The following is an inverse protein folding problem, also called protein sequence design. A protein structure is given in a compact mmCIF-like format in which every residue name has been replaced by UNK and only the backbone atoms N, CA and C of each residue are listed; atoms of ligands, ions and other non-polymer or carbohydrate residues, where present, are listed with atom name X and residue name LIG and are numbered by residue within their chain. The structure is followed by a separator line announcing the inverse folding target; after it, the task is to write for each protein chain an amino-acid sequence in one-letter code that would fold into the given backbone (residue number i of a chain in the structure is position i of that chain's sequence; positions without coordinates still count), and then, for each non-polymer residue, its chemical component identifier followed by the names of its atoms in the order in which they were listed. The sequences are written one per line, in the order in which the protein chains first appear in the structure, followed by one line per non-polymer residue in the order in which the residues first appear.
data_IF_385610753777
#
_entry.id   IF_385610753777
#
_cell.length_a   1.000
_cell.length_b   1.000
_cell.length_c   1.000
_cell.angle_alpha   90.00
_cell.angle_beta   90.00
_cell.angle_gamma   90.00
#
_symmetry.space_group_name_H-M   'P 1'
#
loop_
_entity.id
_entity.type
_entity.pdbx_description
1 polymer ?
#
# COMPACT_ATOMS: atom_id res chain seq x y z
N UNK A 1 2.26 -43.41 61.21
CA UNK A 1 3.43 -44.19 60.17
C UNK A 1 2.53 -44.16 58.53
N UNK A 2 3.09 -43.57 57.38
CA UNK A 2 2.40 -43.19 56.16
C UNK A 2 2.29 -42.30 55.56
N UNK A 3 3.06 -41.28 55.37
CA UNK A 3 2.58 -40.04 54.55
C UNK A 3 4.16 -39.67 53.79
N UNK A 4 4.90 -40.85 53.58
CA UNK A 4 6.04 -40.97 52.69
C UNK A 4 6.44 -40.88 51.31
N UNK A 5 5.61 -41.90 51.21
CA UNK A 5 5.38 -42.56 49.76
C UNK A 5 3.97 -41.70 49.28
N UNK A 6 3.74 -40.58 48.51
CA UNK A 6 4.16 -40.45 46.50
C UNK A 6 4.74 -39.18 46.17
N UNK A 7 5.79 -38.47 46.61
CA UNK A 7 6.41 -37.30 46.07
C UNK A 7 7.50 -37.97 44.76
N UNK A 8 6.98 -39.14 44.31
CA UNK A 8 7.77 -39.74 42.99
C UNK A 8 7.03 -40.14 42.15
N UNK A 9 6.09 -39.25 41.59
CA UNK A 9 5.19 -39.06 40.09
C UNK A 9 5.59 -37.67 39.98
N UNK A 10 5.45 -36.68 40.21
CA UNK A 10 6.05 -35.28 40.05
C UNK A 10 7.89 -35.36 39.25
N UNK A 11 8.52 -36.67 39.30
CA UNK A 11 9.68 -36.58 38.94
C UNK A 11 9.89 -37.40 37.45
N UNK A 12 9.00 -37.49 36.92
CA UNK A 12 9.26 -38.54 35.35
C UNK A 12 8.07 -37.86 34.57
N UNK A 13 8.89 -37.16 33.43
CA UNK A 13 8.91 -36.67 32.13
C UNK A 13 7.77 -35.58 31.91
N UNK A 14 8.46 -34.28 32.74
CA UNK A 14 8.52 -32.87 32.13
C UNK A 14 10.08 -33.24 31.58
N UNK A 15 10.82 -33.84 30.83
CA UNK A 15 11.59 -33.28 29.92
C UNK A 15 11.38 -32.96 29.16
N UNK A 16 11.30 -31.21 29.81
CA UNK A 16 11.34 -30.10 29.33
C UNK A 16 13.23 -30.01 27.88
N UNK A 17 13.10 -30.42 26.85
CA UNK A 17 13.73 -30.56 26.05
C UNK A 17 14.27 -29.20 26.01
N UNK A 18 15.65 -28.36 27.04
CA UNK A 18 15.67 -27.56 26.90
C UNK A 18 15.93 -26.73 25.91
N UNK A 19 15.59 -25.84 25.73
CA UNK A 19 15.43 -25.03 24.35
C UNK A 19 17.56 -25.39 23.82
N UNK A 20 17.96 -25.74 22.80
CA UNK A 20 19.08 -25.93 22.53
C UNK A 20 19.67 -24.19 21.74
N UNK A 21 20.69 -23.96 22.38
CA UNK A 21 21.21 -22.45 21.90
C UNK A 21 22.11 -22.58 20.68
N UNK A 22 21.60 -22.05 19.85
CA UNK A 22 22.61 -21.97 18.88
C UNK A 22 23.55 -20.84 18.22
N UNK A 23 23.83 -19.82 19.29
CA UNK A 23 24.45 -18.70 19.10
C UNK A 23 24.30 -17.61 20.04
N UNK A 24 24.81 -16.75 19.65
CA UNK A 24 24.22 -15.62 20.13
C UNK A 24 24.14 -14.31 19.60
N UNK A 25 23.13 -13.66 19.58
CA UNK A 25 22.64 -12.12 19.01
C UNK A 25 23.31 -10.91 19.75
N UNK A 26 23.54 -9.98 18.99
CA UNK A 26 24.40 -8.82 19.62
C UNK A 26 23.79 -7.74 19.11
N UNK A 27 23.25 -6.77 19.79
CA UNK A 27 22.75 -5.45 19.52
C UNK A 27 23.59 -4.35 19.44
N UNK A 28 24.75 -4.58 19.58
CA UNK A 28 26.19 -3.66 19.12
C UNK A 28 27.60 -4.73 18.66
N UNK A 29 27.94 -4.78 17.57
CA UNK A 29 28.73 -5.57 16.96
C UNK A 29 29.16 -5.05 15.99
N UNK A 30 30.58 -4.59 15.72
CA UNK A 30 31.12 -3.80 14.54
C UNK A 30 31.02 -4.92 13.03
N UNK A 31 30.18 -5.74 12.78
CA UNK A 31 29.64 -5.90 11.59
C UNK A 31 28.33 -5.18 11.85
N UNK A 32 27.43 -4.42 12.49
CA UNK A 32 26.83 -3.96 11.97
C UNK A 32 26.90 -2.55 11.76
N UNK A 33 27.84 -1.90 12.15
CA UNK A 33 28.69 -0.37 11.97
C UNK A 33 29.29 -0.77 10.66
N UNK A 34 29.57 -1.96 10.03
CA UNK A 34 29.99 -2.16 8.45
C UNK A 34 28.63 -2.05 7.96
N UNK A 35 27.50 -2.75 8.20
CA UNK A 35 26.73 -2.73 7.27
C UNK A 35 25.95 -1.69 7.45
N UNK A 36 25.57 -0.40 8.20
CA UNK A 36 25.29 0.62 8.20
C UNK A 36 25.96 1.40 7.25
N UNK A 37 27.53 1.38 7.34
CA UNK A 37 28.24 2.44 6.65
C UNK A 37 28.02 1.92 5.07
N UNK A 38 28.29 0.59 4.88
CA UNK A 38 28.02 0.00 3.53
C UNK A 38 26.60 0.60 3.22
N UNK A 39 25.38 0.70 3.65
CA UNK A 39 23.88 0.91 3.08
C UNK A 39 23.85 2.87 3.16
N UNK A 40 24.82 3.34 3.33
CA UNK A 40 25.31 5.17 3.51
C UNK A 40 25.79 4.50 1.72
N UNK A 41 27.34 3.82 1.50
CA UNK A 41 27.51 3.60 0.50
C UNK A 41 26.46 3.22 -0.48
N UNK A 42 25.80 2.85 -0.40
CA UNK A 42 25.11 2.10 -1.34
C UNK A 42 23.91 3.58 -1.83
N UNK A 43 23.31 3.92 -0.83
CA UNK A 43 22.68 5.17 -0.98
C UNK A 43 23.38 6.28 -2.16
N UNK A 44 24.21 6.56 -1.70
CA UNK A 44 25.41 7.40 -2.07
C UNK A 44 26.56 7.15 -3.91
N UNK A 45 25.75 5.33 -3.95
CA UNK A 45 26.35 4.48 -5.49
C UNK A 45 27.63 5.20 -5.28
N UNK A 46 28.15 5.25 -4.22
CA UNK A 46 30.06 5.08 -3.94
C UNK A 46 30.14 3.73 -4.28
N UNK A 47 30.55 3.24 -5.57
CA UNK A 47 30.64 1.78 -5.81
C UNK A 47 32.19 1.71 -5.59
N UNK A 48 33.31 2.48 -5.25
CA UNK A 48 34.46 2.49 -5.12
C UNK A 48 34.50 1.85 -3.82
N UNK A 49 33.55 2.54 -2.69
CA UNK A 49 33.49 1.82 -1.15
C UNK A 49 33.07 1.03 -1.05
N UNK A 50 31.41 0.74 -1.91
CA UNK A 50 31.22 -0.68 -1.67
C UNK A 50 32.50 -1.51 -2.45
N UNK A 51 33.02 -1.56 -3.30
CA UNK A 51 33.68 -2.09 -3.79
C UNK A 51 34.95 -2.69 -2.87
N UNK A 52 35.46 -1.96 -2.01
CA UNK A 52 36.22 -2.45 -0.55
C UNK A 52 35.70 -3.09 0.14
N UNK A 53 34.89 -3.08 0.48
CA UNK A 53 33.65 -3.69 1.53
C UNK A 53 33.22 -4.85 1.58
N UNK A 54 33.23 -5.48 0.19
CA UNK A 54 33.13 -7.05 -0.25
C UNK A 54 33.93 -7.60 -0.42
N UNK A 55 34.22 -9.39 -0.34
CA UNK A 55 34.78 -10.04 -0.54
C UNK A 55 34.93 -10.24 -2.53
N UNK A 56 36.28 -10.74 -2.51
CA UNK A 56 36.55 -11.08 -4.16
C UNK A 56 35.25 -11.83 -4.43
N UNK A 57 34.78 -13.22 -4.04
CA UNK A 57 34.31 -14.42 -3.92
C UNK A 57 32.32 -13.66 -3.87
N UNK A 58 32.49 -12.41 -3.59
CA UNK A 58 30.92 -12.19 -3.57
C UNK A 58 29.98 -12.07 -4.17
N UNK A 59 28.60 -12.98 -3.14
CA UNK A 59 27.05 -12.93 -3.95
C UNK A 59 26.10 -12.23 -3.25
N UNK A 60 25.02 -11.81 -4.19
CA UNK A 60 24.24 -11.52 -3.90
C UNK A 60 22.86 -12.25 -3.85
N UNK A 61 22.03 -12.28 -3.28
CA UNK A 61 20.49 -13.32 -3.21
C UNK A 61 19.30 -12.71 -3.11
N UNK A 62 18.30 -13.54 -4.24
CA UNK A 62 16.79 -13.02 -3.86
C UNK A 62 16.56 -13.71 -3.22
N UNK A 63 15.68 -13.53 -1.67
CA UNK A 63 15.36 -14.17 -0.82
C UNK A 63 13.81 -14.57 -0.65
N UNK A 64 13.16 -13.95 -2.13
CA UNK A 64 11.72 -14.32 -2.56
C UNK A 64 11.79 -14.80 -4.30
N UNK A 65 12.94 -15.01 -4.78
CA UNK A 65 13.05 -15.45 -5.97
C UNK A 65 12.43 -17.08 -5.76
N UNK A 66 12.24 -17.50 -7.12
CA UNK A 66 11.57 -18.78 -7.58
C UNK A 66 12.83 -19.90 -8.24
N UNK A 67 13.94 -19.25 -8.20
CA UNK A 67 14.95 -20.13 -8.88
C UNK A 67 15.84 -20.78 -8.21
N UNK A 68 15.94 -22.13 -7.79
CA UNK A 68 16.04 -23.23 -6.61
C UNK A 68 17.65 -23.27 -6.61
N UNK A 69 18.17 -23.02 -8.34
CA UNK A 69 19.61 -23.15 -9.02
C UNK A 69 20.12 -22.24 -8.60
N UNK A 70 19.79 -20.78 -8.41
CA UNK A 70 20.44 -19.53 -8.26
C UNK A 70 22.19 -19.53 -8.20
N UNK A 71 23.09 -18.79 -8.73
CA UNK A 71 24.24 -18.76 -8.30
C UNK A 71 24.77 -17.81 -7.64
N UNK A 72 23.33 -16.60 -7.27
CA UNK A 72 23.58 -15.35 -7.00
C UNK A 72 24.32 -14.36 -8.04
N UNK A 73 23.94 -12.85 -7.72
CA UNK A 73 24.74 -11.91 -8.64
C UNK A 73 26.13 -11.45 -7.92
N UNK A 74 27.03 -12.16 -8.56
CA UNK A 74 28.59 -11.81 -8.29
C UNK A 74 28.86 -10.10 -7.91
N UNK A 75 29.85 -9.53 -7.68
CA UNK A 75 30.36 -7.92 -7.07
C UNK A 75 30.52 -7.32 -7.90
N UNK A 76 31.03 -7.21 -9.19
CA UNK A 76 31.01 -6.34 -10.41
C UNK A 76 29.68 -6.09 -10.63
N UNK A 77 28.43 -7.20 -11.06
CA UNK A 77 26.93 -6.81 -11.46
C UNK A 77 26.50 -6.29 -10.25
N UNK A 78 26.71 -6.64 -9.20
CA UNK A 78 25.58 -6.35 -7.76
C UNK A 78 26.33 -4.67 -7.42
N UNK A 79 27.34 -3.81 -7.50
CA UNK A 79 28.54 -2.88 -7.63
C UNK A 79 27.42 -2.08 -8.73
N UNK A 80 27.53 -2.38 -9.93
CA UNK A 80 26.72 -1.39 -11.17
C UNK A 80 25.29 -1.37 -10.50
N UNK A 81 24.31 -2.01 -10.37
CA UNK A 81 23.30 -2.46 -9.61
C UNK A 81 23.22 -1.03 -8.57
N UNK A 82 23.93 -1.15 -7.61
CA UNK A 82 24.46 0.44 -6.39
C UNK A 82 24.03 1.06 -7.20
N UNK A 83 24.84 1.65 -8.22
CA UNK A 83 24.78 2.62 -8.96
C UNK A 83 23.63 2.84 -9.46
N UNK A 84 23.23 1.98 -10.35
CA UNK A 84 21.55 2.27 -10.59
C UNK A 84 20.51 2.73 -9.60
N UNK A 85 20.81 2.13 -8.78
CA UNK A 85 19.76 2.79 -7.64
C UNK A 85 19.67 3.85 -7.00
N UNK A 86 21.11 4.62 -7.14
CA UNK A 86 21.67 5.85 -6.90
C UNK A 86 21.18 6.46 -8.10
N UNK A 87 21.45 6.26 -8.89
CA UNK A 87 21.28 7.50 -10.13
C UNK A 87 19.83 7.52 -11.16
N UNK A 88 18.98 6.09 -10.34
CA UNK A 88 17.69 6.33 -11.48
C UNK A 88 16.44 6.53 -10.36
N UNK A 89 16.91 6.55 -8.97
CA UNK A 89 15.78 6.94 -8.22
C UNK A 89 15.97 8.63 -7.55
N UNK A 90 14.74 9.36 -7.40
CA UNK A 90 15.32 10.47 -6.51
C UNK A 90 14.28 10.48 -5.31
N UNK A 91 15.49 10.80 -4.48
CA UNK A 91 15.22 10.58 -2.91
C UNK A 91 15.67 9.31 -2.45
N UNK A 92 16.57 8.60 -2.96
CA UNK A 92 16.89 7.13 -2.69
C UNK A 92 17.26 7.18 -1.07
N UNK A 93 16.67 6.57 -0.47
CA UNK A 93 16.99 6.02 0.83
C UNK A 93 16.78 4.86 1.63
N UNK A 94 18.25 4.18 2.55
CA UNK A 94 17.50 3.31 3.46
C UNK A 94 17.53 3.93 5.12
N UNK A 95 16.89 3.24 5.81
CA UNK A 95 16.57 3.62 7.04
C UNK A 95 15.98 3.05 7.85
N UNK A 96 16.31 2.20 9.27
CA UNK A 96 15.53 1.64 9.94
C UNK A 96 14.29 1.24 10.09
N UNK A 97 13.77 0.18 10.25
CA UNK A 97 12.11 0.27 9.70
C UNK A 97 11.66 0.68 11.47
N UNK A 98 10.39 1.55 11.09
CA UNK A 98 10.23 1.63 12.55
C UNK A 98 10.03 0.95 13.65
N UNK A 99 10.53 0.72 14.67
CA UNK A 99 10.18 -0.56 15.93
C UNK A 99 11.41 -1.52 15.49
N UNK A 100 12.20 -1.51 14.62
CA UNK A 100 13.27 -2.30 14.50
C UNK A 100 14.68 -2.05 14.62
N UNK A 101 15.38 -3.02 14.68
CA UNK A 101 17.28 -2.60 15.06
C UNK A 101 18.06 -3.57 14.16
N UNK A 102 19.06 -3.49 13.37
CA UNK A 102 20.30 -4.57 13.11
C UNK A 102 20.43 -5.51 14.66
N UNK A 103 20.72 -6.65 14.35
CA UNK A 103 21.14 -7.68 14.88
C UNK A 103 22.12 -8.74 14.33
N UNK A 104 23.23 -8.26 15.04
CA UNK A 104 24.48 -9.24 14.64
C UNK A 104 23.83 -10.63 15.50
N UNK A 105 24.53 -11.72 14.57
CA UNK A 105 24.46 -13.25 14.84
C UNK A 105 25.41 -13.52 14.55
N UNK A 106 25.85 -14.33 15.91
CA UNK A 106 27.16 -15.58 15.73
C UNK A 106 26.43 -17.08 15.78
N UNK A 107 26.47 -17.51 14.70
CA UNK A 107 26.00 -19.63 15.04
C UNK A 107 27.13 -19.88 15.44
N UNK A 108 26.79 -20.91 16.50
CA UNK A 108 27.63 -21.97 16.74
C UNK A 108 28.06 -23.12 15.86
N UNK A 109 26.93 -23.48 15.28
CA UNK A 109 26.55 -24.93 14.37
C UNK A 109 26.58 -24.61 12.85
N UNK A 110 28.30 -25.44 11.75
CA UNK A 110 28.39 -24.55 11.02
C UNK A 110 29.06 -23.51 10.78
N UNK A 111 29.68 -22.55 11.68
CA UNK A 111 30.30 -21.92 11.71
C UNK A 111 32.11 -22.17 11.79
N UNK A 112 32.54 -22.41 10.96
CA UNK A 112 34.16 -22.66 11.49
C UNK A 112 34.47 -21.60 11.11
N UNK A 113 34.26 -20.53 10.38
CA UNK A 113 35.10 -19.37 9.37
C UNK A 113 35.25 -18.21 10.45
N UNK A 114 34.04 -18.17 11.52
CA UNK A 114 33.97 -16.92 12.06
C UNK A 114 33.26 -16.01 11.89
N UNK A 115 32.26 -16.38 10.94
CA UNK A 115 31.83 -15.79 10.12
C UNK A 115 30.20 -14.60 11.02
N UNK A 116 30.22 -13.76 10.84
CA UNK A 116 28.86 -13.06 12.02
C UNK A 116 27.82 -12.59 10.46
N UNK A 117 26.51 -13.52 11.00
CA UNK A 117 25.23 -12.51 10.41
C UNK A 117 24.77 -11.21 10.80
N UNK A 118 24.24 -10.19 9.55
CA UNK A 118 23.94 -9.17 10.52
C UNK A 118 22.13 -9.13 9.57
N UNK A 119 21.16 -9.32 10.57
CA UNK A 119 20.23 -9.19 9.92
C UNK A 119 19.32 -7.86 10.07
N UNK A 120 19.20 -7.00 8.94
CA UNK A 120 18.37 -5.74 9.15
C UNK A 120 16.70 -5.96 8.96
N UNK A 121 15.69 -4.61 9.29
CA UNK A 121 14.86 -4.39 8.67
C UNK A 121 14.83 -3.07 8.06
N UNK A 122 14.95 -2.62 7.32
CA UNK A 122 15.02 -1.12 6.89
C UNK A 122 13.94 -1.02 5.87
N UNK A 123 13.61 -0.03 5.51
CA UNK A 123 12.38 1.02 4.77
C UNK A 123 13.50 1.47 3.68
N UNK A 124 13.09 1.19 2.51
CA UNK A 124 14.02 1.38 1.15
C UNK A 124 12.62 2.91 0.95
N UNK A 125 13.31 3.77 0.48
CA UNK A 125 12.57 4.45 -0.57
C UNK A 125 13.28 5.30 -1.61
N UNK A 126 12.53 5.65 -2.47
CA UNK A 126 12.83 6.21 -4.10
C UNK A 126 11.43 6.87 -4.68
N UNK A 127 11.96 7.78 -5.59
CA UNK A 127 10.92 7.93 -6.64
C UNK A 127 11.78 7.75 -8.32
N UNK A 128 11.41 6.68 -8.92
CA UNK A 128 12.05 6.19 -10.47
C UNK A 128 11.69 8.04 -11.38
N UNK A 129 12.90 7.82 -11.80
CA UNK A 129 12.92 9.73 -12.18
C UNK A 129 12.47 9.52 -13.64
N UNK A 130 12.21 9.04 -14.07
CA UNK A 130 11.51 8.64 -15.72
C UNK A 130 10.11 8.28 -15.57
N UNK A 131 9.68 7.11 -14.46
CA UNK A 131 8.36 6.86 -14.51
C UNK A 131 7.64 7.29 -13.38
N UNK A 132 8.38 7.73 -12.30
CA UNK A 132 7.09 8.32 -11.30
C UNK A 132 7.11 7.38 -10.18
N UNK A 133 7.26 5.73 -10.77
CA UNK A 133 7.04 4.89 -9.56
C UNK A 133 7.82 5.54 -8.43
N UNK A 134 6.80 4.47 -7.44
CA UNK A 134 7.08 4.92 -6.03
C UNK A 134 7.82 3.78 -5.49
N UNK A 135 9.48 3.82 -5.40
CA UNK A 135 10.00 2.63 -4.99
C UNK A 135 9.86 2.63 -3.03
N UNK A 136 8.81 2.03 -2.42
CA UNK A 136 8.89 2.19 -1.07
C UNK A 136 8.71 1.29 -0.72
N UNK A 137 9.54 0.48 -0.10
CA UNK A 137 9.21 -1.13 0.86
C UNK A 137 9.56 -1.40 2.03
N UNK A 138 9.26 -1.59 3.08
CA UNK A 138 9.94 -2.25 4.05
C UNK A 138 10.78 -3.98 3.43
N UNK A 139 12.19 -3.58 3.66
CA UNK A 139 12.84 -4.80 3.52
C UNK A 139 13.54 -5.24 4.43
N UNK A 140 13.40 -6.76 4.60
CA UNK A 140 14.58 -7.45 5.61
C UNK A 140 15.82 -7.86 4.10
N UNK A 141 17.07 -7.64 5.12
CA UNK A 141 18.47 -7.93 4.07
C UNK A 141 19.16 -8.53 5.65
N UNK A 142 20.31 -9.67 5.04
CA UNK A 142 21.08 -10.86 5.78
C UNK A 142 21.95 -10.81 5.05
N UNK A 143 23.15 -9.91 5.55
CA UNK A 143 24.51 -9.73 5.09
C UNK A 143 25.33 -10.55 6.41
N UNK A 144 26.05 -11.46 4.78
CA UNK A 144 27.01 -12.30 6.01
C UNK A 144 28.94 -11.90 6.01
N UNK A 145 28.91 -11.69 7.43
CA UNK A 145 30.21 -10.66 7.24
C UNK A 145 31.79 -11.29 7.78
N UNK A 146 32.34 -11.84 7.22
CA UNK A 146 33.75 -12.07 7.22
C UNK A 146 34.42 -11.51 8.75
N UNK A 147 35.26 -12.68 9.40
CA UNK A 147 35.99 -12.25 10.68
C UNK A 147 36.70 -11.15 10.74
N UNK A 148 37.25 -10.59 9.13
CA UNK A 148 37.94 -9.45 8.68
C UNK A 148 37.25 -8.36 8.62
N UNK A 149 36.18 -8.42 8.49
CA UNK A 149 35.24 -7.39 8.26
C UNK A 149 35.05 -6.88 6.45
N UNK A 150 34.96 -7.85 6.19
CA UNK A 150 34.44 -7.80 4.66
C UNK A 150 32.81 -8.43 4.39
N UNK A 151 31.88 -8.19 3.36
CA UNK A 151 30.41 -8.21 2.98
C UNK A 151 31.03 -9.47 2.24
N UNK A 152 30.71 -11.08 2.64
CA UNK A 152 31.12 -12.05 1.53
C UNK A 152 29.33 -12.43 0.86
N UNK A 153 28.36 -12.26 1.31
CA UNK A 153 27.48 -12.33 0.81
C UNK A 153 25.94 -10.87 1.44
N UNK A 154 25.06 -11.13 0.59
CA UNK A 154 24.00 -10.61 0.82
C UNK A 154 22.43 -11.29 0.48
N UNK A 155 21.87 -11.30 1.40
CA UNK A 155 20.33 -11.79 1.07
C UNK A 155 18.92 -10.93 1.02
N UNK A 156 18.79 -10.27 -0.10
CA UNK A 156 17.68 -9.50 0.19
C UNK A 156 16.01 -10.14 0.04
N UNK A 157 15.63 -9.62 0.78
CA UNK A 157 13.78 -9.66 0.81
C UNK A 157 12.85 -8.16 0.72
N UNK A 158 12.78 -8.00 -0.69
CA UNK A 158 12.05 -6.90 -0.14
C UNK A 158 10.63 -7.66 -1.35
N UNK A 159 9.42 -6.53 -1.79
CA UNK A 159 8.77 -7.02 -2.66
C UNK A 159 9.31 -6.55 -4.49
N UNK A 160 9.27 -7.45 -5.43
CA UNK A 160 9.88 -7.48 -6.66
C UNK A 160 8.87 -6.62 -7.46
N UNK A 161 7.44 -6.59 -6.92
CA UNK A 161 6.51 -6.69 -7.87
C UNK A 161 6.92 -4.63 -8.35
N UNK A 162 7.52 -4.12 -7.60
CA UNK A 162 8.05 -2.28 -7.55
C UNK A 162 8.96 -2.18 -9.23
N UNK A 163 9.57 -2.95 -9.36
CA UNK A 163 9.98 -3.57 -10.56
C UNK A 163 9.32 -4.02 -12.02
N UNK A 164 8.08 -4.64 -11.85
CA UNK A 164 6.83 -4.87 -12.99
C UNK A 164 6.52 -3.82 -13.29
N UNK A 165 5.96 -2.89 -12.56
CA UNK A 165 4.75 -1.51 -12.22
C UNK A 165 6.38 -0.24 -12.99
N UNK A 166 7.29 -0.35 -12.66
CA UNK A 166 8.14 0.60 -13.26
C UNK A 166 8.28 0.22 -14.46
N UNK A 167 8.33 -1.41 -15.12
CA UNK A 167 8.84 -1.89 -16.36
C UNK A 167 7.49 -1.79 -17.21
N UNK A 168 6.55 -1.52 -16.51
CA UNK A 168 4.97 -1.38 -17.54
C UNK A 168 4.99 0.23 -17.56
N UNK A 169 5.19 1.16 -16.60
CA UNK A 169 5.35 2.68 -16.77
C UNK A 169 6.00 3.03 -18.17
N UNK A 170 6.84 2.17 -18.84
CA UNK A 170 7.45 3.08 -20.20
C UNK A 170 6.65 2.67 -21.21
N UNK A 171 5.64 1.86 -21.07
CA UNK A 171 4.87 2.00 -22.42
C UNK A 171 2.90 2.43 -22.24
N UNK A 172 2.84 2.78 -23.55
CA UNK A 172 1.42 3.10 -23.65
C UNK A 172 0.12 1.69 -23.01
N UNK A 173 -0.46 1.95 -22.55
CA UNK A 173 -1.64 0.61 -22.08
C UNK A 173 -2.97 1.29 -22.11
N UNK A 174 -4.27 0.79 -22.47
CA UNK A 174 -5.45 0.94 -22.21
C UNK A 174 -6.17 -0.09 -21.28
N UNK A 175 -7.02 0.47 -21.04
CA UNK A 175 -7.98 0.18 -19.57
C UNK A 175 -9.38 0.04 -20.13
N UNK A 176 -10.01 -0.60 -21.06
CA UNK A 176 -11.30 -0.53 -21.45
C UNK A 176 -11.40 0.33 -22.16
N UNK A 177 -13.26 1.05 -21.75
CA UNK A 177 -13.47 1.54 -22.84
C UNK A 177 -14.35 2.52 -22.15
N UNK A 178 -14.40 4.18 -23.44
CA UNK A 178 -14.72 5.30 -22.15
C UNK A 178 -16.31 6.10 -23.13
N UNK A 179 -17.66 6.02 -22.77
CA UNK A 179 -18.57 6.31 -23.78
C UNK A 179 -18.96 7.60 -22.84
N UNK A 180 -19.38 8.80 -23.80
CA UNK A 180 -20.09 9.70 -23.52
C UNK A 180 -21.48 9.62 -23.55
N UNK A 181 -22.01 8.66 -24.25
CA UNK A 181 -23.68 8.34 -24.22
C UNK A 181 -23.96 6.93 -23.60
N UNK A 182 -25.10 6.15 -22.70
CA UNK A 182 -24.38 5.29 -22.42
C UNK A 182 -25.82 5.02 -21.77
N UNK A 183 -26.57 4.32 -21.30
CA UNK A 183 -27.71 3.74 -20.23
C UNK A 183 -27.48 4.00 -18.99
N UNK A 184 -26.05 3.44 -18.44
CA UNK A 184 -25.80 3.86 -17.21
C UNK A 184 -25.87 5.06 -16.93
N UNK A 185 -25.02 6.06 -17.73
CA UNK A 185 -25.46 7.26 -17.81
C UNK A 185 -26.26 8.28 -17.60
N UNK A 186 -27.84 7.89 -18.19
CA UNK A 186 -29.22 7.68 -18.30
C UNK A 186 -29.40 7.79 -17.05
N UNK A 187 -28.85 6.05 -16.02
CA UNK A 187 -29.44 6.07 -14.78
C UNK A 187 -29.10 7.39 -13.81
N UNK A 188 -27.54 7.96 -13.95
CA UNK A 188 -27.11 8.83 -13.31
C UNK A 188 -28.01 10.01 -13.35
N UNK A 189 -28.72 10.62 -14.03
CA UNK A 189 -29.16 11.55 -14.26
C UNK A 189 -30.54 11.65 -13.71
N UNK A 190 -31.05 10.68 -14.25
CA UNK A 190 -32.52 10.05 -13.45
C UNK A 190 -32.19 9.94 -12.53
N UNK A 191 -31.56 9.64 -11.91
CA UNK A 191 -31.21 9.71 -9.73
C UNK A 191 -30.99 10.79 -9.50
N UNK A 192 -29.77 11.78 -10.30
CA UNK A 192 -29.68 13.02 -9.65
C UNK A 192 -31.06 14.18 -10.22
N UNK A 193 -31.79 14.06 -10.88
CA UNK A 193 -32.64 15.03 -11.30
C UNK A 193 -34.05 14.95 -10.55
N UNK A 194 -34.23 13.00 -10.44
CA UNK A 194 -35.55 12.78 -9.53
C UNK A 194 -35.02 13.43 -7.81
N UNK A 195 -33.68 13.59 -7.22
CA UNK A 195 -33.24 14.07 -6.21
C UNK A 195 -33.23 15.49 -6.24
N UNK A 196 -32.93 16.52 -7.34
CA UNK A 196 -33.55 17.58 -7.35
C UNK A 196 -34.89 18.48 -7.59
N UNK A 197 -35.95 17.16 -7.64
CA UNK A 197 -37.20 17.09 -7.82
C UNK A 197 -37.77 16.92 -6.43
N UNK A 198 -36.96 16.57 -5.36
CA UNK A 198 -37.15 15.90 -3.94
C UNK A 198 -38.01 14.49 -4.35
N UNK A 199 -37.77 14.03 -4.96
CA UNK A 199 -38.21 12.42 -5.49
C UNK A 199 -37.33 11.36 -4.85
N UNK A 200 -37.64 11.27 -3.62
CA UNK A 200 -36.30 10.16 -2.83
C UNK A 200 -36.57 9.06 -3.31
N UNK A 201 -37.38 8.87 -3.26
CA UNK A 201 -38.05 7.63 -3.49
C UNK A 201 -37.60 6.75 -4.83
N UNK A 202 -38.08 7.67 -5.68
CA UNK A 202 -37.38 7.71 -7.68
C UNK A 202 -35.44 7.80 -7.25
N UNK A 203 -35.47 8.66 -6.90
CA UNK A 203 -33.58 8.28 -6.70
C UNK A 203 -33.06 7.68 -6.24
N UNK A 204 -33.36 6.91 -5.16
CA UNK A 204 -32.96 5.90 -4.35
C UNK A 204 -33.36 5.01 -5.34
N UNK A 205 -34.14 4.50 -6.08
CA UNK A 205 -34.72 3.23 -7.08
C UNK A 205 -33.69 3.03 -7.90
N UNK A 206 -32.97 4.20 -8.30
CA UNK A 206 -31.73 3.53 -9.34
C UNK A 206 -30.77 2.84 -8.44
N UNK A 207 -30.49 2.92 -7.65
CA UNK A 207 -29.39 1.96 -6.60
C UNK A 207 -29.76 0.55 -6.04
N UNK A 208 -29.14 -0.42 -5.99
CA UNK A 208 -28.81 -1.94 -5.80
C UNK A 208 -29.81 -1.76 -4.15
N UNK A 209 -30.12 -3.00 -3.74
CA UNK A 209 -30.11 -2.88 -2.29
C UNK A 209 -29.48 -2.64 -0.97
N UNK A 210 -28.55 -3.38 -1.67
CA UNK A 210 -27.12 -3.48 -0.77
C UNK A 210 -25.96 -2.60 -1.10
N UNK A 211 -26.30 -1.65 -2.45
CA UNK A 211 -25.79 -0.41 -2.17
C UNK A 211 -24.89 0.12 -1.29
N UNK A 212 -23.26 0.48 -1.59
CA UNK A 212 -22.59 1.68 -0.60
C UNK A 212 -22.65 2.70 -0.67
N UNK A 213 -22.23 3.39 0.16
CA UNK A 213 -22.34 4.80 -0.07
C UNK A 213 -21.35 5.73 0.53
N UNK A 214 -20.43 6.08 0.05
CA UNK A 214 -19.21 6.74 0.53
C UNK A 214 -19.12 8.49 0.04
N UNK A 215 -18.84 8.85 1.38
CA UNK A 215 -19.10 10.44 1.11
C UNK A 215 -17.52 10.66 1.96
N UNK A 216 -16.63 12.33 0.79
CA UNK A 216 -15.31 12.22 1.36
C UNK A 216 -15.23 13.23 2.82
N UNK A 217 -16.35 13.46 3.30
CA UNK A 217 -16.63 14.16 4.75
C UNK A 217 -16.77 13.30 5.52
N UNK A 218 -16.77 11.97 5.29
CA UNK A 218 -17.03 10.94 6.48
C UNK A 218 -16.15 9.78 6.04
N UNK A 219 -16.00 8.77 7.66
CA UNK A 219 -15.22 7.77 7.60
C UNK A 219 -15.69 6.92 6.21
N UNK A 220 -14.56 6.88 5.74
CA UNK A 220 -14.62 6.24 4.23
C UNK A 220 -14.95 4.75 5.00
N UNK A 221 -14.29 3.79 5.91
CA UNK A 221 -14.01 2.63 6.01
C UNK A 221 -15.78 2.30 6.77
N UNK A 222 -16.11 2.97 6.96
CA UNK A 222 -17.76 3.11 7.42
C UNK A 222 -18.83 3.52 6.72
N UNK A 223 -18.88 2.85 5.38
CA UNK A 223 -19.58 3.82 4.24
C UNK A 223 -21.62 3.29 5.00
N UNK A 224 -22.38 3.94 4.23
CA UNK A 224 -23.72 4.24 4.79
C UNK A 224 -24.22 3.30 3.78
N UNK A 225 -25.23 2.57 4.52
CA UNK A 225 -26.22 1.61 3.68
C UNK A 225 -27.38 2.68 3.08
N UNK A 226 -28.00 1.80 2.13
CA UNK A 226 -29.31 2.38 1.33
C UNK A 226 -30.33 3.45 2.22
N UNK A 227 -30.01 2.84 3.45
CA UNK A 227 -31.49 3.26 4.19
C UNK A 227 -30.96 4.57 4.77
N UNK A 228 -29.89 3.90 5.72
CA UNK A 228 -29.15 5.16 6.05
C UNK A 228 -28.89 6.59 5.06
N UNK A 229 -28.46 6.39 4.23
CA UNK A 229 -28.42 7.13 2.64
C UNK A 229 -29.60 7.88 2.58
N UNK A 230 -30.87 7.45 2.61
CA UNK A 230 -32.08 7.82 2.00
C UNK A 230 -32.36 9.05 3.39
N UNK A 231 -32.42 8.33 4.66
CA UNK A 231 -32.79 9.41 5.67
C UNK A 231 -31.70 10.47 5.59
N UNK A 232 -30.49 10.80 5.51
CA UNK A 232 -29.72 11.65 5.47
C UNK A 232 -30.28 12.61 4.24
N UNK A 233 -30.55 11.66 3.30
CA UNK A 233 -30.94 12.75 1.88
C UNK A 233 -32.29 13.68 2.30
N UNK A 234 -32.87 12.58 3.09
CA UNK A 234 -34.33 13.38 3.37
C UNK A 234 -33.92 14.54 4.41
N UNK A 235 -32.94 14.34 5.86
CA UNK A 235 -32.72 15.36 6.46
C UNK A 235 -32.06 16.12 6.11
N UNK A 236 -31.17 16.39 4.66
CA UNK A 236 -30.59 17.44 3.83
C UNK A 236 -31.83 18.32 3.25
N UNK A 237 -32.67 17.19 2.53
CA UNK A 237 -34.16 18.28 2.32
C UNK A 237 -34.95 19.29 3.30
N UNK A 238 -34.87 18.69 4.50
CA UNK A 238 -35.32 19.15 5.41
C UNK A 238 -34.43 20.26 5.39
N UNK A 239 -33.60 20.77 5.46
CA UNK A 239 -32.46 21.85 5.45
C UNK A 239 -32.27 22.77 4.56
N UNK A 240 -32.37 21.97 3.61
CA UNK A 240 -32.11 22.74 1.71
C UNK A 240 -33.15 22.98 1.25
N UNK A 241 -33.03 23.81 0.58
CA UNK A 241 -34.12 23.99 -0.60
C UNK A 241 -33.30 23.35 -1.92
N UNK A 242 -33.42 22.62 -2.98
CA UNK A 242 -32.70 22.44 -4.24
C UNK A 242 -33.46 23.88 -5.05
N UNK A 243 -32.87 24.87 -5.55
CA UNK A 243 -33.12 25.14 -6.80
C UNK A 243 -33.01 24.99 -8.23
N UNK A 244 -31.73 24.12 -8.40
CA UNK A 244 -31.32 23.25 -9.51
C UNK A 244 -30.55 22.52 -8.97
N UNK A 245 -30.17 21.46 -9.83
CA UNK A 245 -28.84 20.78 -10.22
C UNK A 245 -28.58 20.77 -11.49
N UNK A 246 -27.37 22.27 -11.72
CA UNK A 246 -26.59 21.55 -13.02
C UNK A 246 -25.43 20.90 -13.28
N UNK A 247 -26.06 20.22 -14.28
CA UNK A 247 -24.42 19.34 -14.93
C UNK A 247 -23.47 20.45 -15.62
N UNK A 248 -22.11 19.47 -15.01
CA UNK A 248 -21.04 20.70 -15.99
C UNK A 248 -20.83 19.36 -16.80
N UNK A 249 -20.62 19.85 -18.02
CA UNK A 249 -19.77 19.14 -19.09
C UNK A 249 -20.98 17.61 -18.96
N UNK A 250 -20.38 16.53 -19.52
CA UNK A 250 -21.30 15.72 -19.64
C UNK A 250 -20.38 14.46 -18.46
N UNK A 251 -21.14 13.59 -18.14
CA UNK A 251 -21.08 12.33 -17.19
C UNK A 251 -20.16 11.08 -18.52
N UNK A 252 -18.83 10.47 -17.94
CA UNK A 252 -18.22 10.41 -18.39
C UNK A 252 -18.83 8.48 -18.48
N UNK A 253 -19.00 7.05 -19.05
CA UNK A 253 -19.36 5.69 -18.12
C UNK A 253 -17.64 5.17 -18.90
N UNK A 254 -16.92 4.33 -17.80
CA UNK A 254 -16.20 3.47 -17.80
C UNK A 254 -16.68 2.36 -17.64
N UNK A 255 -15.36 1.19 -18.90
CA UNK A 255 -16.10 0.72 -19.08
C UNK A 255 -15.02 -0.66 -18.84
N UNK A 256 -14.30 -0.84 -17.63
CA UNK A 256 -13.07 -1.25 -17.59
C UNK A 256 -12.61 -3.05 -17.86
N UNK A 257 -11.45 -3.22 -18.51
CA UNK A 257 -10.82 -4.69 -18.86
C UNK A 257 -10.93 -5.03 -17.49
N UNK A 258 -10.16 -5.50 -16.34
CA UNK A 258 -9.84 -5.84 -15.41
C UNK A 258 -11.38 -5.56 -14.57
N UNK A 259 -11.70 -6.80 -14.10
CA UNK A 259 -12.87 -7.19 -12.83
C UNK A 259 -14.35 -6.65 -13.86
N UNK A 260 -14.59 -6.44 -15.10
CA UNK A 260 -15.26 -5.97 -16.01
C UNK A 260 -15.44 -4.23 -14.65
N UNK A 261 -15.11 -4.00 -14.23
CA UNK A 261 -15.54 -2.77 -13.66
C UNK A 261 -16.41 -1.56 -14.25
N UNK A 262 -17.70 -1.01 -13.96
CA UNK A 262 -18.58 -0.52 -14.77
C UNK A 262 -18.50 0.86 -13.70
N UNK A 263 -18.96 2.03 -14.36
CA UNK A 263 -18.30 3.66 -13.37
C UNK A 263 -18.82 4.70 -14.34
N UNK A 264 -19.90 5.27 -13.55
CA UNK A 264 -20.10 6.95 -14.32
C UNK A 264 -19.43 7.98 -13.21
N UNK A 265 -18.76 8.48 -14.11
CA UNK A 265 -18.18 9.54 -13.67
C UNK A 265 -18.59 11.07 -13.71
N UNK A 266 -19.46 11.73 -12.95
CA UNK A 266 -20.47 12.73 -13.47
C UNK A 266 -19.68 14.17 -12.24
N UNK A 267 -20.36 15.46 -12.68
CA UNK A 267 -20.24 16.70 -11.85
C UNK A 267 -21.31 17.40 -12.08
N UNK A 268 -21.60 17.94 -11.26
CA UNK A 268 -22.55 18.97 -10.31
C UNK A 268 -22.35 19.79 -9.91
N UNK A 269 -23.18 20.79 -10.16
CA UNK A 269 -23.48 22.45 -9.35
C UNK A 269 -25.11 22.09 -8.29
N UNK A 270 -25.05 22.09 -7.25
CA UNK A 270 -26.27 22.06 -6.92
C UNK A 270 -26.32 23.71 -6.41
N UNK A 271 -27.44 24.04 -6.69
CA UNK A 271 -27.79 25.63 -6.35
C UNK A 271 -28.54 25.25 -4.94
N UNK A 272 -28.43 25.73 -4.28
CA UNK A 272 -29.43 25.64 -2.84
C UNK A 272 -29.56 26.92 -2.33
N UNK A 273 -30.61 26.60 -1.64
CA UNK A 273 -31.24 27.80 -0.28
C UNK A 273 -31.13 26.73 0.74
N UNK A 274 -30.44 27.64 1.82
CA UNK A 274 -30.69 26.56 3.54
C UNK A 274 -31.65 27.30 4.23
N UNK A 275 -32.76 26.77 4.33
CA UNK A 275 -33.49 27.11 5.08
C UNK A 275 -33.44 27.95 6.20
N UNK A 276 -32.96 27.96 6.98
CA UNK A 276 -32.29 28.55 8.36
C UNK A 276 -31.86 30.05 8.31
N UNK A 277 -31.44 30.24 7.46
CA UNK A 277 -30.95 32.07 7.01
C UNK A 277 -30.86 32.42 5.75
N UNK A 278 -32.09 31.26 4.79
CA UNK A 278 -32.13 31.57 3.42
C UNK A 278 -30.77 32.19 2.90
N UNK A 279 -29.67 31.59 2.98
CA UNK A 279 -28.09 31.76 2.25
C UNK A 279 -28.29 31.29 1.35
N UNK A 280 -27.71 31.30 -0.34
CA UNK A 280 -27.94 30.95 -1.42
C UNK A 280 -25.99 30.14 -1.40
N UNK A 281 -26.39 29.12 -1.55
CA UNK A 281 -25.06 28.39 -1.54
C UNK A 281 -25.02 27.49 -3.37
N UNK A 282 -23.78 27.33 -3.88
CA UNK A 282 -23.54 26.63 -4.94
C UNK A 282 -22.57 25.48 -4.39
N UNK A 283 -22.95 24.47 -4.39
CA UNK A 283 -22.32 23.44 -3.65
C UNK A 283 -21.55 22.56 -5.03
N UNK A 284 -20.46 22.71 -5.97
CA UNK A 284 -19.84 21.75 -6.80
C UNK A 284 -19.22 20.61 -5.88
N UNK A 285 -20.27 19.61 -6.91
CA UNK A 285 -19.66 17.90 -6.57
C UNK A 285 -19.17 16.96 -7.38
N UNK A 286 -18.10 16.19 -7.17
CA UNK A 286 -17.94 14.87 -8.37
C UNK A 286 -18.87 13.69 -7.46
N UNK A 287 -19.40 12.98 -8.60
CA UNK A 287 -19.94 11.61 -8.40
C UNK A 287 -19.40 10.48 -8.77
N UNK A 288 -18.78 9.66 -8.32
CA UNK A 288 -18.70 8.26 -8.70
C UNK A 288 -19.70 7.49 -8.41
N UNK A 289 -20.18 6.22 -9.63
CA UNK A 289 -21.41 5.55 -9.55
C UNK A 289 -21.08 3.94 -9.84
N UNK A 290 -20.78 3.38 -9.23
CA UNK A 290 -20.14 2.14 -9.84
C UNK A 290 -21.86 1.35 -10.04
N UNK A 291 -21.68 -0.14 -11.26
CA UNK A 291 -23.06 -0.06 -11.48
C UNK A 291 -22.57 -2.07 -11.52
N UNK A 292 -23.58 -2.92 -11.25
CA UNK A 292 -23.88 -4.04 -12.08
C UNK A 292 -23.93 -4.46 -12.90
N UNK A 293 -24.55 -5.64 -13.49
CA UNK A 293 -24.47 -5.90 -15.26
C UNK A 293 -25.44 -5.51 -15.48
N UNK A 294 -26.98 -5.66 -14.27
CA UNK A 294 -28.27 -5.36 -14.80
C UNK A 294 -27.99 -3.32 -15.14
N UNK A 295 -27.48 -2.88 -14.81
CA UNK A 295 -27.52 -1.16 -14.74
C UNK A 295 -27.91 -0.68 -13.50
N UNK A 296 -28.30 -1.12 -12.64
CA UNK A 296 -28.29 -0.93 -11.02
C UNK A 296 -26.87 -0.51 -10.34
N UNK A 297 -26.93 1.05 -9.74
CA UNK A 297 -26.25 1.36 -9.18
C UNK A 297 -25.69 0.63 -7.90
N UNK A 298 -24.43 0.29 -7.58
CA UNK A 298 -23.80 -0.67 -6.29
C UNK A 298 -22.83 0.25 -5.37
N UNK A 299 -22.59 1.30 -5.92
CA UNK A 299 -22.14 2.38 -5.07
C UNK A 299 -21.63 3.64 -5.61
N UNK A 300 -21.62 4.55 -4.48
CA UNK A 300 -22.02 5.45 -4.93
C UNK A 300 -20.34 6.09 -4.02
N UNK A 301 -19.05 7.21 -4.73
CA UNK A 301 -18.61 8.01 -3.91
C UNK A 301 -19.14 9.50 -4.41
N UNK A 302 -19.02 10.32 -3.36
CA UNK A 302 -19.21 11.76 -3.44
C UNK A 302 -18.46 12.56 -2.65
N UNK A 303 -17.83 13.30 -3.78
CA UNK A 303 -16.77 14.15 -3.07
C UNK A 303 -17.12 16.17 -3.36
N UNK A 304 -17.32 16.52 -2.28
CA UNK A 304 -17.76 17.89 -2.36
C UNK A 304 -17.15 18.78 -0.81
N UNK A 305 -17.10 19.97 -1.02
CA UNK A 305 -16.41 20.88 0.48
C UNK A 305 -17.75 20.58 1.40
N UNK A 306 -17.73 19.77 2.54
CA UNK A 306 -18.85 19.46 3.35
C UNK A 306 -18.96 21.28 3.69
N UNK A 307 -17.75 21.62 3.99
CA UNK A 307 -18.24 23.26 5.27
C UNK A 307 -18.68 24.42 4.51
N UNK A 308 -19.11 24.11 3.11
CA UNK A 308 -20.22 24.94 2.49
C UNK A 308 -21.88 24.96 2.97
N UNK A 309 -21.61 23.95 3.54
CA UNK A 309 -23.04 23.94 4.31
C UNK A 309 -22.83 24.19 5.83
N UNK A 310 -22.05 24.15 6.45
CA UNK A 310 -22.62 24.74 7.86
C UNK A 310 -23.04 26.04 7.81
N UNK A 311 -23.34 26.37 8.97
CA UNK A 311 -24.28 27.30 9.51
C UNK A 311 -23.09 28.39 9.86
#
# INVERSE_FOLDING_TARGET
MKKVFVTLVLMTSCLTFGQKKNGTVYLEHPAIDLVAEFNEAFVRGDTAKIASMLTDDFKSFNGVGDNVSSKGTGKARYITSAYRWSDELDYFSISDFPGSYPDAIEYKKDNKDGDVWVQTWDLLKGVHKETGVKFTSPTHDLFLVTKDGKIKSVIHYFDPSIFDEMAQSFADRTNGTIYNHHENINTVRKAVYAFENSDLEKAMGFYGDDAMFYNINYDINAPGNKDQVKAARGEFLDNFEIEAIEMIGYPDYLEYEMDNGRSVLSWWNMHLVRKADKKKIILPMHINNGFDEEGKITDEFIYYNGGLLEK
#
